data_IF_769476571402
#
_entry.id   IF_769476571402
#
_cell.length_a   1.000
_cell.length_b   1.000
_cell.length_c   1.000
_cell.angle_alpha   90.00
_cell.angle_beta   90.00
_cell.angle_gamma   90.00
#
_symmetry.space_group_name_H-M   'P 1'
#
loop_
_entity.id
_entity.type
_entity.pdbx_description
1 polymer ?
#
# COMPACT_ATOMS: atom_id res chain seq x y z
N UNK A 1 2.03 35.53 20.01
CA UNK A 1 1.79 37.36 20.20
C UNK A 1 3.25 37.64 20.39
N UNK A 2 3.50 38.96 19.73
CA UNK A 2 4.47 39.81 19.62
C UNK A 2 4.47 40.50 20.66
N UNK A 3 5.61 41.15 21.45
CA UNK A 3 5.67 41.80 22.19
C UNK A 3 6.36 43.41 21.60
N UNK A 4 5.78 44.64 22.42
CA UNK A 4 5.96 46.13 21.61
C UNK A 4 6.52 46.78 22.60
N UNK A 5 7.18 46.44 23.43
CA UNK A 5 8.04 46.68 24.43
C UNK A 5 9.45 46.38 24.15
N UNK A 6 10.47 47.75 23.04
CA UNK A 6 11.55 47.13 22.50
C UNK A 6 12.63 47.25 23.42
N UNK A 7 11.97 47.71 24.88
CA UNK A 7 13.69 47.58 25.59
C UNK A 7 13.48 46.02 26.39
N UNK A 8 12.17 45.25 26.01
CA UNK A 8 12.11 43.88 26.64
C UNK A 8 12.33 42.79 25.44
N UNK A 9 12.78 43.10 24.36
CA UNK A 9 13.37 42.80 23.12
C UNK A 9 14.75 43.27 23.19
N UNK A 10 15.21 44.45 23.30
CA UNK A 10 16.45 44.11 23.38
C UNK A 10 17.16 43.83 24.61
N UNK A 11 16.90 43.72 26.06
CA UNK A 11 17.27 42.57 27.03
C UNK A 11 17.23 41.35 26.56
N UNK A 12 16.04 40.30 26.13
CA UNK A 12 15.99 39.18 25.63
C UNK A 12 17.57 39.16 24.54
N UNK A 13 17.11 39.97 23.37
CA UNK A 13 18.32 39.61 22.41
C UNK A 13 19.59 40.04 22.73
N UNK A 14 20.08 40.15 23.86
CA UNK A 14 21.45 40.85 24.67
C UNK A 14 21.32 39.45 25.29
N UNK A 15 20.47 38.94 26.29
CA UNK A 15 21.09 37.54 26.67
C UNK A 15 21.15 36.48 25.50
N UNK A 16 20.64 36.18 24.48
CA UNK A 16 20.77 35.05 23.22
C UNK A 16 21.50 35.54 23.08
N UNK A 17 22.54 36.64 22.54
CA UNK A 17 24.13 37.01 22.35
C UNK A 17 24.81 36.28 22.87
N UNK A 18 24.56 36.51 24.77
CA UNK A 18 25.79 36.48 25.61
C UNK A 18 25.51 34.62 26.04
N UNK A 19 24.37 34.37 25.76
CA UNK A 19 24.33 32.68 25.56
C UNK A 19 24.47 31.84 24.33
N UNK A 20 24.56 32.78 23.15
CA UNK A 20 25.96 32.34 21.77
C UNK A 20 27.53 32.27 22.70
N UNK A 21 27.61 32.89 23.52
CA UNK A 21 28.78 32.81 23.46
C UNK A 21 29.95 34.09 23.52
N UNK A 22 28.94 35.01 22.79
CA UNK A 22 29.79 36.23 22.13
C UNK A 22 30.26 37.01 23.91
N UNK A 23 31.70 37.31 23.15
CA UNK A 23 32.36 38.43 24.25
C UNK A 23 31.96 39.91 24.51
N UNK A 24 31.97 40.07 23.59
CA UNK A 24 31.86 41.66 22.99
C UNK A 24 30.65 41.83 21.89
N UNK A 25 29.89 42.76 21.92
CA UNK A 25 29.38 43.23 21.24
C UNK A 25 29.91 43.70 19.84
N UNK A 26 31.16 44.02 20.12
CA UNK A 26 32.25 43.86 18.77
C UNK A 26 32.35 42.65 18.25
N UNK A 27 32.29 41.10 18.86
CA UNK A 27 32.72 39.94 18.11
C UNK A 27 31.40 39.63 17.79
N UNK A 28 30.49 39.88 18.06
CA UNK A 28 28.98 40.04 17.76
C UNK A 28 28.71 40.63 16.24
N UNK A 29 28.81 42.14 16.14
CA UNK A 29 28.82 42.73 15.04
C UNK A 29 29.54 42.19 14.33
N UNK A 30 30.91 41.78 14.32
CA UNK A 30 32.19 41.24 13.48
C UNK A 30 30.92 40.22 12.19
N UNK A 31 30.48 39.33 13.80
CA UNK A 31 29.57 37.83 12.84
C UNK A 31 28.56 38.38 11.92
N UNK A 32 27.75 39.22 12.24
CA UNK A 32 26.60 40.55 11.45
C UNK A 32 26.97 40.30 10.34
N UNK A 33 28.44 41.23 10.69
CA UNK A 33 28.35 42.17 9.00
C UNK A 33 29.08 41.25 8.25
N UNK A 34 29.66 40.14 8.37
CA UNK A 34 30.37 39.28 8.02
C UNK A 34 29.00 38.00 7.16
N UNK A 35 28.33 38.17 7.59
CA UNK A 35 26.99 37.04 7.11
C UNK A 35 26.12 38.54 6.01
N UNK A 36 26.22 39.91 6.60
CA UNK A 36 25.03 40.59 5.86
C UNK A 36 25.94 40.79 4.89
N UNK A 37 27.38 41.05 4.49
CA UNK A 37 27.87 41.51 3.40
C UNK A 37 28.27 40.63 2.34
N UNK A 38 28.68 39.06 2.64
CA UNK A 38 28.98 38.21 1.97
C UNK A 38 30.58 37.55 2.22
N UNK A 39 30.91 38.10 3.23
CA UNK A 39 32.33 38.54 3.49
C UNK A 39 32.96 39.53 2.79
N UNK A 40 32.62 40.02 2.34
CA UNK A 40 33.68 41.55 1.52
C UNK A 40 34.42 42.43 2.73
N UNK A 41 34.94 42.91 2.38
CA UNK A 41 36.06 43.94 3.35
C UNK A 41 35.37 44.61 4.12
N UNK A 42 35.24 44.55 5.39
CA UNK A 42 34.70 45.24 6.69
C UNK A 42 35.88 46.37 7.47
N UNK A 43 35.84 47.54 7.29
CA UNK A 43 36.35 48.75 7.62
C UNK A 43 36.00 48.83 9.00
N UNK A 44 36.92 49.33 9.84
CA UNK A 44 36.26 49.79 11.31
C UNK A 44 35.22 50.67 11.64
N UNK A 45 35.34 51.55 10.38
CA UNK A 45 34.28 52.64 10.03
C UNK A 45 32.88 51.69 10.52
N UNK A 46 32.65 50.99 9.29
CA UNK A 46 31.08 50.12 9.41
C UNK A 46 31.00 49.32 10.64
N UNK A 47 32.16 48.60 10.76
CA UNK A 47 32.23 48.23 12.77
C UNK A 47 31.64 48.71 13.88
N UNK A 48 32.16 49.89 13.66
CA UNK A 48 32.00 50.92 14.83
C UNK A 48 30.40 51.53 14.42
N UNK A 49 29.88 52.15 13.46
CA UNK A 49 28.60 51.97 13.01
C UNK A 49 27.65 50.89 13.50
N UNK A 50 27.91 49.60 13.20
CA UNK A 50 27.03 48.63 13.78
C UNK A 50 26.94 48.45 14.86
N UNK A 51 28.09 48.61 15.58
CA UNK A 51 28.45 48.74 16.88
C UNK A 51 27.37 49.49 17.91
N UNK A 52 27.21 50.90 17.60
CA UNK A 52 27.08 51.89 18.00
C UNK A 52 25.19 51.85 17.68
N UNK A 53 24.63 50.72 16.77
CA UNK A 53 23.06 50.84 16.08
C UNK A 53 22.94 49.55 17.01
N UNK A 54 23.46 48.73 17.35
CA UNK A 54 23.38 47.11 18.21
C UNK A 54 23.56 47.83 19.84
N UNK A 55 24.20 48.24 20.04
CA UNK A 55 24.01 49.03 21.51
C UNK A 55 23.13 49.89 22.09
N UNK A 56 22.34 50.75 20.75
CA UNK A 56 21.08 51.32 21.05
C UNK A 56 19.71 50.43 21.19
N UNK A 57 19.55 49.26 20.09
CA UNK A 57 19.24 48.41 19.84
C UNK A 57 18.68 47.52 21.45
N UNK A 58 20.04 47.04 22.49
CA UNK A 58 19.92 46.07 23.02
C UNK A 58 19.61 46.77 24.38
N UNK A 59 19.53 48.72 24.24
CA UNK A 59 19.22 49.07 25.06
C UNK A 59 17.37 49.49 25.19
N UNK A 60 16.61 49.21 24.02
CA UNK A 60 15.34 49.39 23.68
C UNK A 60 15.20 50.83 23.39
N UNK A 61 16.47 51.82 22.88
CA UNK A 61 16.29 52.72 22.23
C UNK A 61 16.57 52.36 20.84
N UNK A 62 16.30 51.50 20.08
CA UNK A 62 16.07 51.57 18.71
C UNK A 62 15.34 50.49 18.78
N UNK A 63 14.38 50.04 17.73
CA UNK A 63 13.81 48.75 17.07
C UNK A 63 14.90 48.31 15.97
N UNK A 64 14.56 46.83 16.65
CA UNK A 64 15.18 45.90 15.41
C UNK A 64 14.79 46.29 14.12
N UNK A 65 14.99 45.96 12.91
CA UNK A 65 14.62 46.41 11.66
C UNK A 65 13.81 44.93 10.69
N UNK A 66 13.38 45.31 9.84
CA UNK A 66 13.02 43.51 9.19
C UNK A 66 14.17 42.32 8.54
N UNK A 67 15.09 43.47 8.18
CA UNK A 67 16.04 43.02 7.35
C UNK A 67 17.15 42.63 8.15
N UNK A 68 17.42 42.72 9.29
CA UNK A 68 18.45 42.42 10.74
C UNK A 68 17.67 40.94 11.13
N UNK A 69 16.54 40.65 10.88
CA UNK A 69 16.14 39.63 12.01
C UNK A 69 16.66 38.15 11.23
N UNK A 70 16.33 37.69 9.75
CA UNK A 70 17.24 36.37 9.30
C UNK A 70 18.69 36.56 9.51
N UNK A 71 19.63 37.52 9.62
CA UNK A 71 20.81 37.44 10.45
C UNK A 71 20.71 37.00 11.47
N UNK A 72 19.96 37.93 12.31
CA UNK A 72 20.13 37.14 13.80
C UNK A 72 19.28 36.29 14.19
N UNK A 73 18.35 35.75 13.43
CA UNK A 73 17.61 33.82 13.54
C UNK A 73 18.90 32.83 13.10
N UNK A 74 19.56 33.62 12.64
CA UNK A 74 21.09 32.70 11.96
C UNK A 74 21.95 32.82 12.96
N UNK A 75 22.48 33.83 13.51
CA UNK A 75 23.50 33.67 14.21
C UNK A 75 23.20 32.98 15.71
N UNK A 76 21.94 33.75 16.50
CA UNK A 76 21.57 33.12 17.33
C UNK A 76 20.69 31.76 17.80
N UNK A 77 20.47 31.27 16.33
CA UNK A 77 20.17 29.65 16.64
C UNK A 77 18.33 30.04 17.00
N UNK A 78 17.71 31.13 16.64
CA UNK A 78 16.18 31.22 17.12
C UNK A 78 15.54 31.85 16.67
N UNK A 79 14.33 31.75 16.20
CA UNK A 79 13.22 32.25 15.14
C UNK A 79 13.22 33.39 15.86
N UNK A 80 12.34 34.06 14.48
CA UNK A 80 12.22 35.32 14.56
C UNK A 80 11.44 36.27 15.19
N UNK A 81 10.18 35.18 15.60
CA UNK A 81 9.07 35.30 16.59
C UNK A 81 9.27 35.26 18.36
N UNK A 82 10.93 34.19 18.53
CA UNK A 82 11.15 34.33 20.23
C UNK A 82 11.92 35.76 20.32
N UNK A 83 12.99 36.35 19.58
CA UNK A 83 13.03 37.79 19.11
C UNK A 83 12.17 38.53 19.47
N UNK A 84 11.14 38.59 18.80
CA UNK A 84 10.04 39.84 18.57
C UNK A 84 9.30 39.95 19.99
N UNK A 85 8.86 38.20 20.36
CA UNK A 85 8.02 38.27 21.29
C UNK A 85 9.09 37.92 22.72
N UNK A 86 10.50 38.68 23.05
CA UNK A 86 11.28 38.66 24.05
C UNK A 86 11.21 37.45 24.96
N UNK A 87 10.95 36.31 24.07
CA UNK A 87 11.15 34.75 24.72
C UNK A 87 9.72 34.10 25.27
N UNK A 88 9.11 34.98 24.80
CA UNK A 88 7.15 35.16 25.43
C UNK A 88 6.59 33.55 24.25
N UNK A 89 7.03 33.62 22.85
CA UNK A 89 7.00 32.90 21.61
C UNK A 89 8.19 32.02 21.42
N UNK A 90 8.23 31.00 22.42
CA UNK A 90 9.10 30.10 21.91
C UNK A 90 8.55 29.15 20.95
N UNK A 91 9.12 29.48 19.23
CA UNK A 91 9.06 28.41 18.23
C UNK A 91 10.29 27.81 18.41
N UNK A 92 10.36 26.48 18.28
CA UNK A 92 11.57 25.20 18.77
C UNK A 92 12.73 25.94 17.86
N UNK A 93 13.95 26.34 18.81
CA UNK A 93 15.17 26.81 18.47
C UNK A 93 16.01 25.75 17.88
N UNK A 94 16.90 25.52 16.87
CA UNK A 94 17.92 24.88 16.01
C UNK A 94 17.87 22.94 16.15
N UNK A 95 16.84 22.75 16.67
CA UNK A 95 16.74 21.30 16.98
C UNK A 95 15.45 20.81 16.66
N UNK A 96 15.26 21.65 15.16
CA UNK A 96 13.64 21.55 13.93
C UNK A 96 14.26 19.79 13.72
N UNK A 97 14.42 18.97 14.30
CA UNK A 97 13.85 17.47 13.60
C UNK A 97 13.00 17.77 13.06
N UNK A 98 12.98 17.82 11.85
CA UNK A 98 11.80 17.35 10.72
C UNK A 98 11.70 16.16 10.10
N UNK A 99 10.20 15.48 9.50
CA UNK A 99 10.28 14.78 9.33
C UNK A 99 11.39 13.91 8.15
N UNK A 100 11.65 14.99 7.44
CA UNK A 100 12.80 14.46 6.61
C UNK A 100 13.92 14.40 6.77
N UNK A 101 14.36 14.84 7.84
CA UNK A 101 15.81 14.51 8.40
C UNK A 101 15.79 12.71 9.60
N UNK A 102 14.87 12.92 10.07
CA UNK A 102 14.29 11.84 10.73
C UNK A 102 14.22 10.74 9.88
N UNK A 103 13.62 10.28 8.33
CA UNK A 103 13.56 9.26 7.67
C UNK A 103 14.83 9.31 7.33
N UNK A 104 15.93 10.17 7.19
CA UNK A 104 16.85 9.80 6.29
C UNK A 104 18.24 9.51 7.04
N UNK A 105 18.01 10.16 8.62
CA UNK A 105 18.89 9.07 9.52
C UNK A 105 19.10 7.59 9.82
N UNK A 106 20.40 7.02 9.59
CA UNK A 106 20.34 5.72 9.68
C UNK A 106 20.69 5.49 11.53
N UNK A 107 20.97 6.34 12.46
CA UNK A 107 21.21 6.52 14.10
C UNK A 107 20.01 6.14 14.56
N UNK A 108 20.03 4.88 15.43
CA UNK A 108 18.86 4.41 16.11
C UNK A 108 18.79 5.26 17.19
N UNK A 109 19.74 6.08 17.99
CA UNK A 109 19.53 6.92 19.24
C UNK A 109 18.70 8.40 18.57
N UNK A 110 19.31 8.59 17.28
CA UNK A 110 17.67 9.51 16.70
C UNK A 110 16.55 9.54 16.67
N UNK A 111 16.40 8.14 16.14
CA UNK A 111 15.15 7.55 15.82
C UNK A 111 14.54 7.03 17.78
N UNK A 112 15.13 7.00 18.61
CA UNK A 112 14.37 6.52 19.85
C UNK A 112 14.72 8.07 20.26
N UNK A 113 15.16 8.76 20.31
CA UNK A 113 15.12 10.44 20.86
C UNK A 113 13.47 11.10 20.41
N UNK A 114 13.54 10.82 19.18
CA UNK A 114 12.52 11.12 18.37
C UNK A 114 10.89 11.04 18.42
N UNK A 115 10.93 9.28 18.77
CA UNK A 115 9.85 8.91 19.13
C UNK A 115 9.39 8.69 20.61
N UNK A 116 9.70 9.46 21.54
CA UNK A 116 9.96 9.69 22.73
C UNK A 116 9.45 11.26 22.77
N UNK A 117 9.17 12.53 21.96
CA UNK A 117 9.18 13.30 21.67
C UNK A 117 7.46 13.92 22.40
N UNK A 118 7.40 14.70 23.46
CA UNK A 118 6.25 15.11 23.64
C UNK A 118 5.20 15.44 22.81
N UNK A 119 5.35 16.39 21.13
CA UNK A 119 4.85 17.19 20.54
C UNK A 119 3.78 16.19 19.39
N UNK A 120 4.87 14.62 19.46
CA UNK A 120 3.82 13.81 18.64
C UNK A 120 3.86 14.28 16.96
N UNK A 121 4.95 14.66 16.87
CA UNK A 121 5.21 15.41 15.35
C UNK A 121 5.19 13.93 14.40
N UNK A 122 5.43 12.99 15.04
CA UNK A 122 5.36 11.90 14.08
C UNK A 122 3.80 11.34 13.60
N UNK A 123 3.03 11.61 13.94
CA UNK A 123 1.48 11.55 13.85
C UNK A 123 1.14 12.47 12.70
N UNK A 124 1.59 13.62 11.86
CA UNK A 124 1.64 14.03 11.93
C UNK A 124 2.36 14.83 10.18
N UNK A 125 1.93 15.19 9.04
CA UNK A 125 2.39 15.52 8.04
C UNK A 125 2.86 16.98 7.96
N UNK A 126 4.24 16.96 7.26
CA UNK A 126 4.66 18.43 7.50
C UNK A 126 4.21 19.86 6.04
N UNK A 127 4.65 20.83 5.85
CA UNK A 127 3.91 21.46 4.75
C UNK A 127 3.62 21.12 3.25
N UNK A 128 4.49 19.84 3.15
CA UNK A 128 4.63 19.42 1.70
C UNK A 128 3.71 18.32 1.87
N UNK A 129 2.67 18.20 2.87
CA UNK A 129 1.84 17.28 3.19
C UNK A 129 2.07 15.72 3.39
N UNK A 130 3.69 16.00 3.62
CA UNK A 130 4.47 14.29 3.89
C UNK A 130 4.19 14.17 5.75
N UNK A 131 4.40 12.52 5.58
CA UNK A 131 4.61 11.69 7.30
C UNK A 131 6.24 11.65 7.28
N UNK A 132 6.60 10.88 8.12
CA UNK A 132 8.32 10.47 7.91
C UNK A 132 8.06 9.56 7.88
N UNK A 133 7.30 8.51 7.49
CA UNK A 133 6.84 7.78 6.61
C UNK A 133 6.95 7.74 5.78
N UNK A 134 6.14 8.48 4.71
CA UNK A 134 6.59 8.84 3.11
C UNK A 134 8.13 9.02 3.04
N UNK A 135 8.41 10.15 3.68
CA UNK A 135 10.03 10.11 3.18
C UNK A 135 10.74 9.18 3.68
N UNK A 136 10.07 8.01 4.60
CA UNK A 136 11.25 6.87 4.79
C UNK A 136 11.29 6.27 3.58
N UNK A 137 9.72 5.88 3.03
CA UNK A 137 9.73 5.22 1.90
C UNK A 137 10.39 5.83 0.45
N UNK A 138 10.35 6.82 0.29
CA UNK A 138 11.19 7.38 -0.70
C UNK A 138 12.40 7.44 -0.49
N UNK A 139 13.39 7.79 0.98
CA UNK A 139 14.64 7.77 0.92
C UNK A 139 15.32 6.02 0.87
N UNK A 140 14.12 5.28 0.80
CA UNK A 140 14.35 3.75 0.73
C UNK A 140 15.13 3.40 1.97
N UNK A 141 14.97 4.09 3.24
CA UNK A 141 15.19 3.64 4.65
C UNK A 141 14.57 2.54 5.05
N UNK A 142 14.85 1.41 4.63
CA UNK A 142 14.25 -0.04 5.34
C UNK A 142 14.98 0.01 6.94
N UNK A 143 15.81 0.20 7.30
CA UNK A 143 16.02 0.22 8.32
C UNK A 143 15.11 1.21 9.77
N UNK A 144 15.08 2.24 9.19
CA UNK A 144 13.89 2.92 10.21
C UNK A 144 12.22 2.41 9.97
N UNK A 145 12.33 1.49 9.46
CA UNK A 145 10.50 1.16 8.28
C UNK A 145 10.71 0.05 9.50
N UNK A 146 11.74 -0.76 9.48
CA UNK A 146 11.70 -1.79 10.18
C UNK A 146 12.14 -1.94 11.94
N UNK A 147 12.50 -0.78 12.34
CA UNK A 147 12.33 -0.53 13.46
C UNK A 147 11.16 0.16 14.06
N UNK A 148 10.32 0.75 13.14
CA UNK A 148 9.02 1.29 13.56
C UNK A 148 7.99 -0.08 13.65
N UNK A 149 8.75 -0.60 12.84
CA UNK A 149 7.80 -2.23 12.99
C UNK A 149 8.36 -2.93 14.51
N UNK A 150 9.39 -3.58 14.21
CA UNK A 150 9.28 -4.20 15.40
C UNK A 150 9.40 -3.53 16.62
N UNK A 151 9.42 -2.32 17.11
CA UNK A 151 8.88 -1.85 18.37
C UNK A 151 7.96 -1.52 18.33
N UNK A 152 6.92 -1.99 17.50
CA UNK A 152 5.26 -1.93 17.67
C UNK A 152 4.57 -0.37 17.88
N UNK A 153 5.48 0.72 17.36
CA UNK A 153 5.35 1.82 16.80
C UNK A 153 4.13 1.42 15.92
N UNK A 154 3.86 0.90 14.67
CA UNK A 154 3.25 0.70 13.55
C UNK A 154 3.29 -0.20 13.69
N UNK A 155 2.07 -0.98 12.68
CA UNK A 155 1.70 -2.00 12.07
C UNK A 155 0.66 -2.22 10.82
N UNK A 156 0.84 -2.39 9.99
CA UNK A 156 0.29 -2.77 8.75
C UNK A 156 -0.92 -4.26 8.37
N UNK A 157 -0.43 -4.65 9.43
CA UNK A 157 -1.41 -6.13 10.18
C UNK A 157 -1.70 -6.30 11.02
N UNK A 158 -2.72 -6.44 11.88
CA UNK A 158 -2.86 -6.47 13.08
C UNK A 158 -2.93 -7.73 13.34
N UNK A 159 -2.03 -8.23 14.42
CA UNK A 159 -1.96 -9.12 14.44
C UNK A 159 -2.16 -10.67 15.34
N UNK A 160 -3.87 -9.59 16.43
CA UNK A 160 -4.87 -10.06 17.41
C UNK A 160 -6.24 -10.03 16.20
N UNK A 161 -6.00 -9.48 15.05
CA UNK A 161 -7.60 -9.37 14.30
C UNK A 161 -7.68 -11.06 13.53
N UNK A 162 -8.34 -11.53 13.80
CA UNK A 162 -9.34 -12.99 12.87
C UNK A 162 -9.55 -12.42 11.90
N UNK A 163 -9.48 -11.70 10.88
CA UNK A 163 -10.17 -11.25 9.71
C UNK A 163 -9.58 -10.13 9.39
N UNK A 164 -9.06 -9.41 8.07
CA UNK A 164 -9.18 -8.67 7.29
C UNK A 164 -10.91 -7.92 7.38
N UNK A 165 -10.81 -6.59 7.91
CA UNK A 165 -12.06 -5.89 7.39
C UNK A 165 -12.55 -5.12 6.28
N UNK A 166 -13.78 -4.31 6.11
CA UNK A 166 -14.19 -3.95 5.04
C UNK A 166 -12.66 -2.77 4.70
N UNK A 167 -12.28 -2.64 5.59
CA UNK A 167 -11.09 -1.29 5.21
C UNK A 167 -9.81 -2.43 5.68
N UNK A 168 -9.50 -3.11 5.48
CA UNK A 168 -8.33 -3.71 4.99
C UNK A 168 -7.66 -4.44 6.70
N UNK A 169 -6.49 -4.35 6.31
CA UNK A 169 -5.39 -4.85 7.69
C UNK A 169 -5.97 -4.67 9.05
N UNK A 170 -6.38 -3.63 8.94
CA UNK A 170 -6.30 -2.86 10.52
C UNK A 170 -5.40 -2.45 11.34
N UNK A 171 -4.46 -1.96 10.07
CA UNK A 171 -3.00 -1.50 10.28
C UNK A 171 -3.60 0.04 11.45
N UNK A 172 -2.41 0.58 12.16
CA UNK A 172 -2.84 1.57 12.94
C UNK A 172 -1.21 1.71 13.50
N UNK A 173 -1.03 2.53 14.46
CA UNK A 173 0.29 2.68 15.36
C UNK A 173 -0.24 3.45 17.43
N UNK A 174 0.57 2.95 18.07
CA UNK A 174 0.40 2.92 19.62
C UNK A 174 0.59 4.51 19.85
N UNK A 175 1.08 5.52 18.87
CA UNK A 175 1.16 6.41 19.14
C UNK A 175 -0.31 7.25 19.38
N UNK A 176 -0.58 8.02 20.53
CA UNK A 176 -1.81 8.45 20.62
C UNK A 176 -1.33 10.12 20.63
N UNK A 177 -2.63 10.94 20.08
CA UNK A 177 -2.61 12.60 19.58
C UNK A 177 -3.09 13.11 21.54
N UNK A 178 -2.34 14.10 21.22
CA UNK A 178 -3.11 15.17 22.45
C UNK A 178 -4.01 15.50 22.69
N UNK A 179 -4.40 15.29 23.55
CA UNK A 179 -6.09 15.40 24.12
C UNK A 179 -6.60 16.99 23.37
N UNK A 180 -5.68 17.98 23.02
CA UNK A 180 -5.93 19.65 22.37
C UNK A 180 -6.12 18.95 20.48
N UNK A 181 -5.05 17.78 20.38
CA UNK A 181 -5.30 17.31 18.91
C UNK A 181 -6.41 16.04 18.45
N UNK A 182 -6.75 16.02 19.80
CA UNK A 182 -8.31 14.63 19.39
C UNK A 182 -9.01 15.22 17.96
N UNK A 183 -9.64 16.23 18.30
CA UNK A 183 -10.50 16.94 17.15
C UNK A 183 -9.98 17.35 15.90
N UNK A 184 -8.68 17.74 16.15
CA UNK A 184 -7.46 18.37 14.81
C UNK A 184 -7.23 17.38 13.74
N UNK A 185 -7.44 17.89 12.83
CA UNK A 185 -6.99 17.21 11.23
C UNK A 185 -5.95 16.79 10.54
N UNK A 186 -4.96 17.24 12.04
CA UNK A 186 -3.78 17.06 11.89
C UNK A 186 -2.90 15.64 12.18
N UNK A 187 -3.40 14.80 12.47
CA UNK A 187 -3.13 13.41 13.29
C UNK A 187 -3.43 12.98 11.74
N UNK A 188 -3.12 12.88 10.46
CA UNK A 188 -3.08 12.59 9.18
C UNK A 188 -2.51 10.97 9.08
N UNK A 189 -1.37 10.61 9.87
CA UNK A 189 -0.46 9.25 9.72
C UNK A 189 -1.33 8.07 10.39
N UNK A 190 -2.37 8.43 11.27
CA UNK A 190 -2.97 7.19 11.74
C UNK A 190 -4.37 6.83 10.60
N UNK A 191 -4.56 7.93 9.83
CA UNK A 191 -5.66 7.81 8.33
C UNK A 191 -4.99 6.84 7.38
N UNK A 192 -3.56 7.21 7.33
CA UNK A 192 -3.15 7.19 5.89
C UNK A 192 -2.27 5.92 6.16
N UNK A 193 -1.84 5.27 7.09
CA UNK A 193 -1.49 3.69 7.77
C UNK A 193 -3.05 3.12 7.33
N UNK A 194 -3.91 3.48 7.87
CA UNK A 194 -5.08 2.78 7.91
C UNK A 194 -5.82 2.61 6.68
N UNK A 195 -5.94 3.29 5.81
CA UNK A 195 -6.37 3.28 4.37
C UNK A 195 -5.48 3.49 2.78
N UNK A 196 -4.15 3.64 3.33
CA UNK A 196 -3.50 3.16 2.07
C UNK A 196 -2.76 2.08 2.55
N UNK A 197 -2.97 1.43 1.51
CA UNK A 197 -2.39 -0.28 1.59
C UNK A 197 -0.88 -0.10 0.87
N UNK A 198 -0.69 1.41 0.26
CA UNK A 198 0.38 1.33 -0.64
C UNK A 198 1.94 1.17 0.18
N UNK A 199 1.62 2.03 1.54
CA UNK A 199 2.64 1.84 2.59
C UNK A 199 3.01 0.42 3.29
N UNK A 200 2.07 -0.66 3.44
CA UNK A 200 2.48 -2.09 3.35
C UNK A 200 3.23 -2.46 2.38
N UNK A 201 2.47 -2.23 0.85
CA UNK A 201 3.20 -2.70 -0.35
C UNK A 201 4.83 -2.49 -0.57
N UNK A 202 4.74 -0.74 -0.67
CA UNK A 202 6.12 -0.34 -0.59
C UNK A 202 6.87 -0.64 0.19
N UNK A 203 6.55 -0.84 1.67
CA UNK A 203 7.65 -1.45 2.73
C UNK A 203 8.28 -3.25 2.57
N UNK A 204 7.40 -3.71 1.88
CA UNK A 204 7.30 -5.16 1.40
C UNK A 204 8.47 -5.53 0.27
N UNK A 205 8.05 -4.48 -0.77
CA UNK A 205 9.37 -3.86 -1.74
C UNK A 205 10.86 -3.30 -1.02
N UNK A 206 10.75 -2.46 -0.38
CA UNK A 206 11.93 -2.35 0.52
C UNK A 206 12.59 -3.53 1.69
N UNK A 207 11.67 -4.55 1.83
CA UNK A 207 12.33 -5.89 2.29
C UNK A 207 12.83 -6.85 1.48
N UNK A 208 12.14 -6.83 0.32
CA UNK A 208 12.88 -7.76 -1.03
C UNK A 208 14.07 -6.95 -1.12
N UNK A 209 14.49 -5.70 -1.20
CA UNK A 209 15.60 -5.23 -1.58
C UNK A 209 16.55 -5.28 -0.86
N UNK A 210 16.38 -5.07 0.31
CA UNK A 210 17.05 -5.87 2.21
C UNK A 210 16.74 -6.85 1.91
N UNK A 211 16.80 -8.24 1.41
CA UNK A 211 17.21 -9.70 1.80
C UNK A 211 16.29 -9.83 3.00
N UNK A 212 15.44 -8.70 3.77
CA UNK A 212 14.57 -9.75 4.93
C UNK A 212 13.27 -10.18 4.73
N UNK A 213 13.21 -11.34 4.08
CA UNK A 213 12.02 -12.20 3.83
C UNK A 213 11.07 -12.73 4.86
N UNK A 214 11.69 -13.18 6.38
CA UNK A 214 10.87 -13.01 7.46
C UNK A 214 9.74 -11.90 7.81
N UNK A 215 9.78 -10.84 7.19
CA UNK A 215 8.45 -9.93 7.32
C UNK A 215 7.52 -10.11 6.46
N UNK A 216 7.81 -10.59 4.85
CA UNK A 216 6.90 -10.91 4.00
C UNK A 216 5.33 -11.57 4.58
N UNK A 217 5.31 -12.68 5.77
CA UNK A 217 4.63 -12.98 5.98
C UNK A 217 3.56 -12.37 7.29
N UNK A 218 4.35 -11.76 7.41
CA UNK A 218 3.65 -11.19 8.63
C UNK A 218 3.18 -10.08 8.41
N UNK A 219 3.58 -9.32 6.76
CA UNK A 219 3.05 -8.32 5.93
C UNK A 219 1.85 -8.81 5.08
N UNK A 220 1.58 -9.97 4.93
CA UNK A 220 0.17 -10.56 4.04
C UNK A 220 0.77 -10.10 2.57
N UNK A 221 2.17 -10.81 2.43
CA UNK A 221 3.06 -9.88 0.96
C UNK A 221 1.98 -10.27 -0.11
N UNK A 222 1.80 -11.41 -0.24
CA UNK A 222 0.81 -12.24 -1.51
C UNK A 222 -0.69 -11.97 -1.80
N UNK A 223 -1.03 -11.05 -0.66
CA UNK A 223 -2.81 -10.75 -0.56
C UNK A 223 -2.87 -9.07 -0.17
N UNK A 224 -3.90 -8.71 -0.78
CA UNK A 224 -4.29 -7.78 -1.16
C UNK A 224 -6.18 -7.88 -0.46
N UNK A 225 -6.38 -6.94 0.36
CA UNK A 225 -7.66 -6.63 1.18
C UNK A 225 -8.86 -7.27 0.44
N UNK A 226 -9.16 -6.90 -0.98
CA UNK A 226 -10.20 -7.41 -1.70
C UNK A 226 -10.47 -9.27 -1.69
N UNK A 227 -9.34 -9.52 -1.60
CA UNK A 227 -9.46 -10.68 -1.80
C UNK A 227 -10.19 -11.74 -0.27
N UNK A 228 -9.83 -11.02 0.33
CA UNK A 228 -11.22 -11.21 1.63
C UNK A 228 -12.08 -10.91 1.30
N UNK A 229 -13.06 -10.26 1.01
CA UNK A 229 -14.12 -10.30 0.05
C UNK A 229 -14.94 -10.46 -0.96
N UNK A 230 -14.07 -11.57 -2.10
CA UNK A 230 -14.11 -12.86 -2.99
C UNK A 230 -15.71 -13.07 -2.12
N UNK A 231 -16.51 -12.77 -3.03
CA UNK A 231 -18.02 -13.85 -3.50
C UNK A 231 -18.35 -14.45 -4.70
N UNK A 232 -18.69 -15.23 -5.39
CA UNK A 232 -19.58 -15.83 -6.41
C UNK A 232 -19.79 -14.85 -7.07
N UNK A 233 -20.57 -14.04 -6.75
CA UNK A 233 -21.15 -12.61 -7.22
C UNK A 233 -19.55 -11.86 -8.14
N UNK A 234 -18.78 -11.83 -8.21
CA UNK A 234 -17.54 -11.15 -8.78
C UNK A 234 -17.36 -10.08 -7.63
N UNK A 235 -16.20 -9.19 -7.98
CA UNK A 235 -15.40 -8.63 -7.12
C UNK A 235 -15.34 -7.15 -7.78
N UNK A 236 -15.25 -5.95 -6.61
CA UNK A 236 -14.74 -4.86 -6.61
C UNK A 236 -13.41 -5.06 -7.72
N UNK A 237 -12.62 -3.96 -8.32
CA UNK A 237 -11.74 -3.57 -8.95
C UNK A 237 -10.12 -4.06 -8.39
N UNK A 238 -9.34 -5.39 -7.92
CA UNK A 238 -8.05 -5.40 -7.17
C UNK A 238 -7.41 -4.30 -8.12
N UNK A 239 -7.22 -3.74 -9.39
CA UNK A 239 -6.12 -2.65 -9.85
C UNK A 239 -5.92 -1.93 -9.38
N UNK A 240 -6.65 -1.52 -7.96
CA UNK A 240 -6.36 0.06 -7.03
C UNK A 240 -5.28 -0.84 -6.17
N UNK A 241 -4.91 -1.61 -6.23
CA UNK A 241 -3.92 -2.37 -5.15
C UNK A 241 -2.21 -2.77 -6.19
N UNK A 242 -2.14 -2.45 -7.18
CA UNK A 242 -1.25 -2.67 -8.10
C UNK A 242 -0.40 -1.48 -7.41
N UNK A 243 0.93 -2.32 -7.07
CA UNK A 243 2.33 -1.72 -6.48
C UNK A 243 2.89 -1.97 -7.61
N UNK A 244 3.45 -0.81 -8.46
CA UNK A 244 4.56 -1.10 -9.03
C UNK A 244 6.13 -1.37 -8.78
N UNK A 245 6.32 -0.46 -7.48
CA UNK A 245 7.46 -0.74 -6.73
C UNK A 245 7.85 -2.17 -6.37
N UNK A 246 6.76 -2.72 -5.73
CA UNK A 246 6.55 -4.34 -5.33
C UNK A 246 6.79 -5.12 -6.70
N UNK A 247 6.17 -4.83 -7.99
CA UNK A 247 6.47 -6.07 -8.87
C UNK A 247 7.76 -6.26 -9.29
N UNK A 248 8.28 -4.53 -9.45
CA UNK A 248 9.57 -4.22 -9.54
C UNK A 248 11.02 -5.04 -8.82
N UNK A 249 10.39 -4.97 -7.24
CA UNK A 249 11.32 -5.46 -6.90
C UNK A 249 11.27 -7.07 -6.47
N UNK A 250 10.17 -7.53 -7.32
CA UNK A 250 10.08 -9.38 -7.39
C UNK A 250 10.61 -9.34 -8.58
N UNK A 251 10.86 -8.99 -9.65
CA UNK A 251 10.55 -9.04 -10.89
C UNK A 251 12.57 -9.09 -10.83
N UNK A 252 13.05 -8.02 -10.30
CA UNK A 252 14.63 -8.13 -10.06
C UNK A 252 15.25 -9.00 -9.09
N UNK A 253 14.29 -9.52 -8.33
CA UNK A 253 14.99 -10.30 -7.48
C UNK A 253 15.71 -12.04 -7.94
N UNK A 254 17.62 -11.55 -7.35
CA UNK A 254 17.75 -13.02 -7.74
C UNK A 254 17.59 -14.18 -6.98
N UNK A 255 16.80 -13.89 -5.48
CA UNK A 255 16.91 -15.46 -4.68
C UNK A 255 15.16 -15.82 -5.25
N UNK A 256 16.06 -17.34 -5.63
CA UNK A 256 14.77 -18.23 -5.80
C UNK A 256 13.85 -18.24 -4.90
N UNK A 257 13.88 -18.04 -3.84
CA UNK A 257 12.66 -18.04 -2.69
C UNK A 257 12.00 -17.41 -2.46
N UNK A 258 11.90 -16.09 -3.58
CA UNK A 258 11.40 -14.62 -3.42
C UNK A 258 10.51 -15.10 -4.89
N UNK A 259 10.99 -15.45 -5.34
CA UNK A 259 10.15 -15.83 -7.34
C UNK A 259 9.41 -17.06 -6.48
N UNK A 260 9.71 -18.10 -6.04
CA UNK A 260 9.21 -19.05 -5.32
C UNK A 260 7.66 -18.50 -4.45
N UNK A 261 7.89 -17.63 -3.51
CA UNK A 261 7.16 -17.45 -2.42
C UNK A 261 6.01 -16.36 -3.20
N UNK A 262 6.36 -16.17 -4.38
CA UNK A 262 5.34 -15.02 -5.02
C UNK A 262 4.50 -16.08 -5.99
N UNK A 263 5.20 -16.79 -6.75
CA UNK A 263 4.79 -17.78 -7.88
C UNK A 263 3.75 -19.06 -7.38
N UNK A 264 4.45 -19.62 -6.11
CA UNK A 264 3.46 -20.62 -4.91
C UNK A 264 1.69 -20.43 -4.90
N UNK A 265 1.07 -20.87 -5.12
CA UNK A 265 -0.13 -21.29 -4.63
C UNK A 265 -0.15 -21.10 -3.38
N UNK A 266 -1.17 -20.17 -2.58
CA UNK A 266 -1.54 -20.61 -1.26
C UNK A 266 -2.69 -19.98 -1.32
N UNK A 267 -3.53 -21.05 0.40
CA UNK A 267 -4.49 -20.91 0.85
C UNK A 267 -5.05 -18.96 1.46
N UNK A 268 -6.03 -19.06 1.20
CA UNK A 268 -6.87 -17.49 1.91
C UNK A 268 -7.99 -17.47 2.43
N UNK A 269 -8.44 -17.71 3.54
CA UNK A 269 -9.91 -17.02 3.82
C UNK A 269 -10.52 -15.92 3.34
N UNK A 270 -11.36 -16.19 2.70
CA UNK A 270 -12.45 -15.18 2.06
C UNK A 270 -13.90 -15.43 2.74
N UNK A 271 -15.16 -14.12 3.15
CA UNK A 271 -16.10 -13.77 3.64
C UNK A 271 -16.79 -15.00 3.47
N UNK A 272 -17.29 -15.52 4.47
CA UNK A 272 -18.04 -16.82 5.15
C UNK A 272 -17.07 -17.97 5.12
N UNK A 273 -15.80 -17.39 5.55
CA UNK A 273 -15.15 -18.66 6.44
C UNK A 273 -14.79 -19.84 4.85
N UNK A 274 -14.72 -19.77 4.08
CA UNK A 274 -14.61 -20.44 3.28
C UNK A 274 -12.88 -20.19 2.58
N UNK A 275 -11.92 -21.39 2.62
CA UNK A 275 -10.59 -21.32 2.00
C UNK A 275 -10.89 -21.63 0.30
N UNK A 276 -9.75 -20.43 -0.46
CA UNK A 276 -9.95 -20.21 -1.58
C UNK A 276 -7.86 -20.70 -1.99
N UNK A 277 -7.67 -21.37 -2.63
CA UNK A 277 -6.40 -21.59 -3.17
C UNK A 277 -6.03 -20.57 -4.50
N UNK A 278 -4.97 -19.81 -4.75
CA UNK A 278 -4.49 -18.43 -5.05
C UNK A 278 -3.58 -18.64 -5.63
N UNK A 279 -2.71 -18.16 -6.72
CA UNK A 279 -1.42 -17.11 -6.78
C UNK A 279 -1.36 -16.05 -6.47
N UNK A 280 -0.18 -15.41 -6.61
CA UNK A 280 0.06 -13.46 -6.16
C UNK A 280 -0.95 -13.27 -7.18
N UNK A 281 -2.14 -11.75 -7.24
CA UNK A 281 -2.70 -11.35 -7.91
C UNK A 281 -2.11 -10.21 -9.10
N UNK A 282 -0.82 -10.11 -8.83
CA UNK A 282 -0.39 -9.44 -9.85
C UNK A 282 0.82 -10.36 -10.29
N UNK A 283 0.99 -11.67 -10.70
CA UNK A 283 1.60 -12.76 -10.78
C UNK A 283 1.99 -12.73 -12.41
N UNK A 284 0.69 -12.55 -13.12
CA UNK A 284 1.31 -11.93 -14.38
C UNK A 284 2.08 -10.99 -14.90
N UNK A 285 1.58 -9.28 -14.04
CA UNK A 285 2.37 -8.42 -14.10
C UNK A 285 4.03 -8.81 -13.59
N UNK A 286 4.39 -9.23 -12.74
CA UNK A 286 5.54 -9.60 -12.73
C UNK A 286 6.57 -10.64 -13.75
N UNK A 287 5.64 -11.11 -13.92
CA UNK A 287 6.58 -12.43 -15.16
C UNK A 287 6.69 -11.36 -16.60
N UNK A 288 5.31 -10.32 -16.75
CA UNK A 288 5.37 -9.32 -17.74
C UNK A 288 6.88 -8.73 -17.50
N UNK A 289 7.05 -8.03 -16.02
CA UNK A 289 8.25 -7.55 -15.91
C UNK A 289 9.64 -8.16 -15.61
N UNK A 290 9.74 -9.33 -15.90
CA UNK A 290 10.47 -10.58 -15.56
C UNK A 290 11.38 -10.40 -17.10
N UNK A 291 10.40 -10.59 -18.14
CA UNK A 291 10.26 -10.76 -19.16
C UNK A 291 11.06 -9.46 -19.95
N UNK A 292 10.55 -8.50 -19.65
CA UNK A 292 10.96 -6.89 -19.87
C UNK A 292 12.29 -6.40 -19.60
N UNK A 293 12.72 -6.86 -18.64
CA UNK A 293 14.33 -6.43 -18.08
C UNK A 293 15.39 -8.12 -18.05
N UNK A 294 15.25 -9.12 -19.29
CA UNK A 294 15.54 -10.49 -19.53
C UNK A 294 16.06 -11.31 -18.31
N UNK A 295 15.35 -11.24 -16.83
CA UNK A 295 15.74 -11.89 -16.48
C UNK A 295 14.70 -13.54 -16.77
N UNK A 296 15.02 -14.20 -17.57
CA UNK A 296 13.99 -15.29 -18.08
C UNK A 296 14.70 -16.88 -17.10
N UNK A 297 15.35 -16.41 -16.29
CA UNK A 297 15.38 -18.18 -15.33
C UNK A 297 14.36 -17.27 -14.42
N UNK A 298 14.16 -16.43 -13.91
CA UNK A 298 13.17 -15.97 -12.93
C UNK A 298 11.54 -16.59 -13.65
N UNK A 299 11.51 -15.60 -14.63
CA UNK A 299 10.16 -15.75 -15.59
C UNK A 299 10.07 -17.30 -15.96
N UNK A 300 11.16 -18.28 -16.08
CA UNK A 300 10.68 -19.28 -16.71
C UNK A 300 10.34 -20.27 -15.27
N UNK A 301 10.69 -19.80 -13.85
CA UNK A 301 10.09 -20.65 -13.00
C UNK A 301 8.06 -20.00 -12.67
N UNK A 302 8.29 -18.82 -12.41
CA UNK A 302 6.93 -18.10 -13.04
C UNK A 302 5.84 -18.70 -13.65
N UNK A 303 6.43 -19.14 -14.57
CA UNK A 303 5.54 -18.83 -15.96
C UNK A 303 5.44 -20.51 -15.66
N UNK A 304 6.35 -21.59 -15.36
CA UNK A 304 6.13 -22.95 -15.35
C UNK A 304 5.03 -23.42 -14.09
N UNK A 305 4.60 -22.07 -12.34
CA UNK A 305 4.03 -22.36 -11.63
C UNK A 305 2.73 -22.16 -12.24
N UNK A 306 2.12 -20.83 -12.97
CA UNK A 306 1.35 -20.46 -13.15
C UNK A 306 0.72 -20.84 -14.19
N UNK A 307 1.61 -21.57 -15.13
CA UNK A 307 0.98 -23.07 -16.19
C UNK A 307 0.02 -23.95 -15.40
N UNK A 308 0.81 -24.60 -14.59
CA UNK A 308 0.61 -25.62 -13.41
C UNK A 308 -1.30 -24.75 -12.90
N UNK A 309 -1.11 -24.09 -12.08
CA UNK A 309 -2.16 -23.48 -11.87
C UNK A 309 -3.65 -23.38 -12.51
N UNK A 310 -2.82 -22.78 -13.60
CA UNK A 310 -4.36 -22.66 -14.69
C UNK A 310 -5.00 -24.14 -15.20
N UNK A 311 -3.83 -24.85 -15.42
CA UNK A 311 -4.03 -26.70 -15.56
C UNK A 311 -5.05 -27.16 -14.95
N UNK A 312 -4.50 -26.71 -13.35
CA UNK A 312 -5.23 -27.68 -12.23
C UNK A 312 -6.56 -26.48 -12.25
N UNK A 313 -6.97 -25.66 -12.46
CA UNK A 313 -7.86 -24.62 -12.52
C UNK A 313 -8.95 -25.40 -13.59
N UNK A 314 -8.50 -25.39 -14.66
CA UNK A 314 -9.09 -25.74 -15.98
C UNK A 314 -9.61 -27.10 -15.69
N UNK A 315 -9.08 -28.14 -14.73
CA UNK A 315 -9.54 -29.64 -14.39
C UNK A 315 -11.11 -29.65 -13.92
N UNK A 316 -10.29 -28.72 -12.72
CA UNK A 316 -11.41 -28.67 -11.61
C UNK A 316 -12.72 -28.08 -11.59
N UNK A 317 -12.31 -26.74 -13.01
CA UNK A 317 -13.88 -26.37 -13.21
C UNK A 317 -14.85 -27.34 -14.08
N UNK A 318 -13.64 -27.84 -14.99
CA UNK A 318 -14.26 -29.02 -16.28
C UNK A 318 -15.15 -29.85 -15.18
N UNK A 319 -14.47 -30.71 -14.18
CA UNK A 319 -15.10 -31.51 -13.44
C UNK A 319 -16.67 -30.75 -13.18
N UNK A 320 -16.69 -30.15 -12.19
CA UNK A 320 -17.49 -29.43 -11.49
C UNK A 320 -18.68 -29.35 -12.77
N UNK A 321 -18.05 -28.47 -13.77
CA UNK A 321 -19.28 -28.39 -14.74
C UNK A 321 -19.87 -29.56 -15.31
N UNK A 322 -19.15 -30.77 -15.61
CA UNK A 322 -19.62 -31.77 -16.19
C UNK A 322 -20.25 -32.93 -15.00
N UNK A 323 -19.83 -32.39 -13.46
CA UNK A 323 -20.90 -32.81 -12.62
C UNK A 323 -21.88 -32.14 -12.32
N UNK A 324 -22.12 -30.60 -12.52
CA UNK A 324 -23.23 -30.08 -12.75
C UNK A 324 -24.38 -30.62 -14.02
N UNK A 325 -23.12 -30.92 -14.96
CA UNK A 325 -24.34 -31.38 -16.31
C UNK A 325 -25.15 -32.68 -15.98
N UNK A 326 -24.33 -33.37 -15.35
CA UNK A 326 -25.08 -34.81 -14.69
C UNK A 326 -26.13 -35.04 -14.14
N UNK A 327 -25.61 -34.35 -13.01
CA UNK A 327 -26.92 -33.61 -11.42
C UNK A 327 -28.46 -33.12 -12.44
N UNK A 328 -28.20 -32.40 -13.46
CA UNK A 328 -29.43 -31.84 -13.94
C UNK A 328 -29.77 -32.86 -15.17
N UNK A 329 -29.22 -33.94 -15.85
CA UNK A 329 -29.63 -34.78 -16.49
C UNK A 329 -30.39 -35.52 -15.55
N UNK A 330 -29.73 -36.41 -14.81
CA UNK A 330 -30.49 -38.04 -13.40
C UNK A 330 -31.89 -36.70 -13.23
N UNK A 331 -31.30 -35.56 -12.81
CA UNK A 331 -32.68 -35.22 -12.02
C UNK A 331 -33.94 -35.05 -13.01
N UNK A 332 -33.64 -34.55 -14.52
CA UNK A 332 -34.75 -34.58 -15.58
C UNK A 332 -35.30 -35.70 -15.65
N UNK A 333 -34.62 -36.52 -16.15
CA UNK A 333 -34.78 -37.60 -16.61
C UNK A 333 -35.49 -38.32 -14.98
N UNK A 334 -35.48 -38.48 -13.98
CA UNK A 334 -36.45 -38.82 -12.84
C UNK A 334 -37.82 -37.89 -13.30
N UNK A 335 -37.66 -36.38 -13.31
CA UNK A 335 -39.00 -35.68 -13.11
C UNK A 335 -40.01 -36.56 -14.74
N UNK A 336 -39.44 -36.80 -15.59
CA UNK A 336 -40.17 -37.03 -16.85
C UNK A 336 -40.13 -38.53 -16.75
N UNK A 337 -39.83 -39.44 -15.90
CA UNK A 337 -39.99 -40.45 -15.50
C UNK A 337 -41.53 -40.83 -14.66
N UNK A 338 -41.64 -39.83 -13.59
CA UNK A 338 -42.62 -39.65 -12.77
C UNK A 338 -43.73 -39.41 -13.31
N UNK A 339 -43.66 -38.18 -14.83
CA UNK A 339 -44.25 -37.61 -14.88
C UNK A 339 -44.96 -38.73 -15.99
N UNK A 340 -44.17 -39.35 -16.78
CA UNK A 340 -44.93 -40.73 -17.59
C UNK A 340 -45.56 -41.17 -16.90
N UNK A 341 -44.97 -41.73 -15.62
CA UNK A 341 -45.82 -43.06 -14.58
C UNK A 341 -47.20 -42.16 -14.34
N UNK A 342 -47.34 -41.16 -13.98
CA UNK A 342 -49.22 -40.56 -13.63
C UNK A 342 -49.73 -40.15 -14.52
N UNK A 343 -48.94 -40.26 -15.77
CA UNK A 343 -49.53 -39.94 -17.74
C UNK A 343 -50.10 -41.58 -17.26
N UNK A 344 -49.56 -42.62 -17.19
CA UNK A 344 -49.87 -43.99 -17.53
C UNK A 344 -51.18 -44.22 -16.52
N UNK A 345 -50.95 -43.64 -15.38
CA UNK A 345 -52.20 -44.31 -14.46
C UNK A 345 -53.59 -43.21 -14.70
N UNK A 346 -53.14 -41.82 -14.74
CA UNK A 346 -54.45 -41.08 -14.27
C UNK A 346 -54.87 -40.75 -16.31
N UNK A 347 -54.40 -40.88 -16.77
CA UNK A 347 -54.32 -40.24 -18.43
C UNK A 347 -53.40 -38.79 -18.42
N UNK A 348 -52.97 -38.43 -19.90
CA UNK A 348 -51.94 -37.89 -20.00
C UNK A 348 -53.01 -36.17 -20.05
N UNK A 349 -52.29 -35.22 -20.00
CA UNK A 349 -52.89 -33.98 -20.37
C UNK A 349 -51.88 -33.32 -21.19
N UNK A 350 -52.47 -32.18 -22.10
CA UNK A 350 -51.69 -31.84 -23.08
C UNK A 350 -50.51 -31.03 -22.52
N UNK A 351 -50.32 -30.40 -21.29
CA UNK A 351 -49.45 -29.71 -20.49
C UNK A 351 -48.55 -30.59 -19.87
N UNK A 352 -48.39 -31.99 -19.25
CA UNK A 352 -47.91 -32.76 -19.25
C UNK A 352 -46.88 -33.59 -20.72
N UNK A 353 -47.87 -33.71 -21.72
CA UNK A 353 -47.31 -34.35 -23.23
C UNK A 353 -45.99 -33.60 -23.77
N UNK A 354 -46.13 -32.07 -23.50
CA UNK A 354 -45.43 -31.01 -23.98
C UNK A 354 -44.55 -30.64 -23.42
N UNK A 355 -44.82 -30.71 -21.85
CA UNK A 355 -43.34 -31.12 -21.03
C UNK A 355 -42.21 -32.76 -21.16
N UNK A 356 -43.63 -33.62 -21.47
CA UNK A 356 -42.31 -34.84 -21.28
C UNK A 356 -41.52 -34.78 -22.81
N UNK A 357 -42.16 -34.02 -23.80
CA UNK A 357 -41.58 -33.86 -25.06
C UNK A 357 -40.45 -32.50 -24.60
N UNK A 358 -40.74 -31.44 -24.27
CA UNK A 358 -39.70 -30.53 -23.92
C UNK A 358 -38.36 -31.33 -23.11
N UNK A 359 -38.80 -32.35 -22.20
CA UNK A 359 -37.63 -32.86 -21.46
C UNK A 359 -36.64 -34.08 -22.92
N UNK A 360 -37.08 -34.86 -23.56
CA UNK A 360 -36.65 -35.23 -24.58
C UNK A 360 -36.26 -34.51 -25.37
N UNK A 361 -36.09 -33.35 -26.02
CA UNK A 361 -35.73 -32.25 -26.61
C UNK A 361 -34.59 -31.26 -26.36
N UNK A 362 -34.70 -31.22 -24.87
CA UNK A 362 -33.85 -30.31 -24.22
C UNK A 362 -32.70 -31.29 -23.65
N UNK A 363 -32.51 -32.91 -23.27
CA UNK A 363 -31.80 -33.35 -22.41
C UNK A 363 -30.28 -32.90 -22.46
N UNK A 364 -29.72 -32.24 -23.34
CA UNK A 364 -28.67 -31.91 -23.51
C UNK A 364 -28.63 -30.62 -22.95
N UNK A 365 -29.38 -29.31 -22.98
CA UNK A 365 -29.33 -27.78 -23.16
C UNK A 365 -29.56 -27.29 -21.44
N UNK A 366 -29.73 -27.92 -20.41
CA UNK A 366 -30.13 -27.47 -18.99
C UNK A 366 -29.18 -26.89 -18.29
N UNK A 367 -27.40 -27.34 -18.16
CA UNK A 367 -26.83 -27.40 -17.34
C UNK A 367 -26.34 -25.95 -17.08
N UNK A 368 -27.03 -25.16 -18.11
CA UNK A 368 -26.37 -23.56 -17.80
C UNK A 368 -27.58 -22.76 -17.63
N UNK A 369 -28.43 -23.27 -16.88
CA UNK A 369 -29.56 -22.70 -16.28
C UNK A 369 -29.35 -22.08 -14.52
N UNK A 370 -28.82 -23.28 -13.67
CA UNK A 370 -28.38 -23.21 -12.46
C UNK A 370 -26.70 -22.92 -12.46
N UNK A 371 -25.39 -23.03 -12.95
CA UNK A 371 -24.63 -22.90 -13.07
C UNK A 371 -24.17 -21.48 -13.52
N UNK A 372 -23.25 -20.38 -12.69
CA UNK A 372 -22.95 -19.33 -13.16
C UNK A 372 -21.41 -19.30 -13.12
N UNK A 373 -20.57 -19.10 -14.36
CA UNK A 373 -19.44 -18.64 -14.29
C UNK A 373 -19.19 -17.60 -14.98
N UNK A 374 -18.18 -16.42 -14.23
CA UNK A 374 -17.60 -15.54 -14.13
C UNK A 374 -16.50 -14.82 -14.04
N UNK A 375 -15.88 -13.97 -15.06
CA UNK A 375 -14.34 -13.77 -14.96
C UNK A 375 -14.56 -11.72 -14.76
N UNK A 376 -14.01 -11.58 -14.23
CA UNK A 376 -13.26 -10.65 -13.87
C UNK A 376 -12.27 -9.51 -14.32
N UNK A 377 -11.92 -8.22 -14.55
CA UNK A 377 -10.95 -7.64 -14.85
C UNK A 377 -9.87 -7.86 -14.37
N UNK A 378 -9.74 -8.18 -13.41
CA UNK A 378 -8.32 -9.11 -12.64
C UNK A 378 -7.98 -10.51 -12.47
N UNK A 379 -8.69 -10.99 -14.01
CA UNK A 379 -8.76 -12.60 -14.30
C UNK A 379 -8.96 -13.39 -12.88
N UNK A 380 -9.72 -13.34 -11.52
CA UNK A 380 -10.53 -14.02 -10.61
C UNK A 380 -11.66 -14.75 -11.62
N UNK A 381 -11.85 -15.78 -11.12
CA UNK A 381 -12.96 -16.63 -12.02
C UNK A 381 -13.42 -17.29 -10.80
N UNK A 382 -15.11 -17.33 -10.83
CA UNK A 382 -16.02 -18.03 -10.42
C UNK A 382 -16.79 -18.82 -10.73
N UNK A 383 -16.97 -20.22 -10.71
CA UNK A 383 -17.87 -21.17 -10.68
C UNK A 383 -18.73 -21.46 -9.79
N UNK A 384 -20.09 -21.69 -9.92
CA UNK A 384 -20.95 -22.12 -8.38
C UNK A 384 -21.99 -23.38 -9.58
N UNK A 385 -22.41 -24.42 -8.92
CA UNK A 385 -23.72 -24.92 -8.96
C UNK A 385 -24.65 -25.69 -7.98
N UNK A 386 -25.61 -25.87 -7.48
CA UNK A 386 -26.53 -26.17 -6.59
C UNK A 386 -27.29 -27.22 -6.86
N UNK A 387 -26.76 -28.11 -5.63
CA UNK A 387 -27.09 -29.85 -5.81
C UNK A 387 -27.68 -29.84 -4.26
N UNK A 388 -28.86 -30.54 -4.20
CA UNK A 388 -29.73 -30.66 -3.05
C UNK A 388 -29.58 -29.86 -1.73
N UNK A 389 -29.85 -28.38 -2.50
CA UNK A 389 -29.92 -27.07 -0.93
C UNK A 389 -28.49 -27.36 -0.94
N UNK A 390 -27.57 -27.50 -1.40
CA UNK A 390 -26.16 -27.15 -1.23
C UNK A 390 -25.30 -25.98 -2.56
N UNK A 391 -24.78 -25.63 -1.91
CA UNK A 391 -23.81 -24.89 -2.87
C UNK A 391 -22.60 -25.42 -3.08
N UNK A 392 -21.74 -26.02 -4.46
CA UNK A 392 -20.81 -25.83 -4.85
C UNK A 392 -20.24 -25.04 -5.66
N UNK A 393 -18.84 -24.78 -5.24
CA UNK A 393 -18.08 -23.51 -5.62
C UNK A 393 -17.08 -23.23 -5.86
N UNK A 394 -16.18 -22.71 -6.65
CA UNK A 394 -14.74 -22.41 -6.93
C UNK A 394 -14.59 -20.93 -7.12
N UNK A 395 -13.79 -20.71 -6.69
CA UNK A 395 -13.03 -18.71 -6.39
C UNK A 395 -11.80 -18.86 -6.56
N UNK A 396 -11.13 -18.73 -7.64
CA UNK A 396 -9.65 -18.43 -7.73
C UNK A 396 -9.52 -17.36 -8.84
N UNK A 397 -7.61 -16.71 -8.93
CA UNK A 397 -7.41 -16.40 -10.25
C UNK A 397 -6.67 -17.28 -11.31
N UNK A 398 -6.51 -16.42 -12.70
CA UNK A 398 -5.84 -16.90 -13.55
C UNK A 398 -4.58 -16.05 -14.16
N UNK A 399 -3.69 -16.81 -14.66
CA UNK A 399 -2.60 -15.67 -15.14
C UNK A 399 -2.97 -15.91 -16.72
N UNK A 400 -2.09 -14.96 -16.86
CA UNK A 400 -2.09 -14.48 -18.92
C UNK A 400 -0.77 -13.34 -18.73
N UNK A 401 -0.18 -13.15 -19.90
CA UNK A 401 1.06 -13.05 -20.84
C UNK A 401 1.25 -12.53 -21.86
N UNK A 402 0.94 -10.84 -21.84
CA UNK A 402 1.19 -10.59 -23.57
C UNK A 402 2.59 -10.30 -23.90
N UNK A 403 3.68 -10.16 -23.26
CA UNK A 403 4.78 -9.93 -23.74
C UNK A 403 5.45 -11.12 -24.52
N UNK A 404 5.84 -10.98 -25.80
CA UNK A 404 6.59 -11.50 -26.87
C UNK A 404 7.97 -11.56 -26.87
N UNK A 405 8.42 -10.83 -25.70
CA UNK A 405 10.03 -10.95 -25.46
C UNK A 405 10.34 -12.31 -25.36
N UNK A 406 11.59 -12.37 -24.90
CA UNK A 406 12.25 -13.66 -24.24
C UNK A 406 12.82 -14.64 -25.81
N UNK A 407 13.55 -15.72 -25.01
CA UNK A 407 14.03 -17.27 -25.84
C UNK A 407 12.83 -18.17 -26.44
N UNK A 408 13.42 -18.83 -27.35
CA UNK A 408 12.53 -19.85 -27.74
C UNK A 408 11.71 -20.51 -26.59
N UNK A 409 12.16 -21.13 -25.79
CA UNK A 409 11.75 -21.88 -24.26
C UNK A 409 10.80 -20.86 -23.66
N UNK A 410 10.73 -19.67 -23.68
CA UNK A 410 9.92 -18.69 -22.59
C UNK A 410 8.86 -18.65 -23.17
N UNK A 411 8.95 -18.33 -24.51
CA UNK A 411 7.71 -18.24 -25.95
C UNK A 411 7.01 -19.41 -25.93
N UNK A 412 7.37 -20.58 -25.62
CA UNK A 412 6.74 -21.44 -25.46
C UNK A 412 6.13 -21.71 -24.40
N UNK A 413 6.64 -21.06 -22.91
CA UNK A 413 6.14 -21.47 -21.96
C UNK A 413 5.00 -20.50 -21.63
N UNK A 414 5.03 -19.15 -22.17
CA UNK A 414 4.26 -18.12 -23.05
C UNK A 414 2.81 -18.79 -23.58
N UNK A 415 2.87 -18.98 -24.60
CA UNK A 415 2.20 -19.67 -25.27
C UNK A 415 1.95 -20.90 -24.70
N UNK A 416 2.05 -21.89 -24.11
CA UNK A 416 1.34 -22.70 -23.42
C UNK A 416 -0.18 -22.32 -22.05
N UNK A 417 0.82 -20.81 -21.26
CA UNK A 417 0.42 -20.49 -20.15
C UNK A 417 -1.36 -19.41 -20.81
N UNK A 418 -1.02 -19.30 -21.95
CA UNK A 418 -2.54 -18.58 -22.36
C UNK A 418 -3.03 -19.23 -23.23
N UNK A 419 -2.50 -20.50 -23.75
CA UNK A 419 -3.70 -21.70 -24.56
C UNK A 419 -4.47 -22.10 -23.51
N UNK A 420 -3.60 -21.99 -21.59
CA UNK A 420 -4.60 -22.61 -20.76
C UNK A 420 -5.54 -21.61 -20.29
N UNK A 421 -5.26 -20.29 -20.05
CA UNK A 421 -5.99 -19.43 -20.00
C UNK A 421 -7.18 -19.48 -20.49
N UNK A 422 -7.02 -19.56 -22.18
CA UNK A 422 -8.17 -19.58 -23.31
C UNK A 422 -9.08 -20.87 -23.22
N UNK A 423 -8.41 -22.25 -22.52
CA UNK A 423 -9.75 -22.79 -22.49
C UNK A 423 -10.11 -22.83 -21.15
N UNK A 424 -9.63 -22.26 -19.83
CA UNK A 424 -10.59 -21.81 -18.82
C UNK A 424 -11.37 -20.74 -19.23
N UNK A 425 -11.04 -19.46 -19.83
CA UNK A 425 -12.35 -19.11 -20.63
C UNK A 425 -13.07 -19.32 -21.37
N UNK A 426 -13.09 -20.60 -21.96
CA UNK A 426 -13.95 -20.87 -23.20
C UNK A 426 -15.19 -21.77 -22.45
N UNK A 427 -15.02 -22.43 -21.29
CA UNK A 427 -15.67 -22.91 -20.06
C UNK A 427 -16.86 -22.49 -19.55
N UNK A 428 -17.03 -21.12 -20.21
CA UNK A 428 -18.41 -19.70 -19.90
C UNK A 428 -19.04 -19.81 -21.21
N UNK A 429 -18.45 -20.64 -22.13
CA UNK A 429 -19.25 -20.41 -23.65
C UNK A 429 -19.58 -19.11 -24.17
N UNK A 430 -20.20 -19.01 -25.32
CA UNK A 430 -19.84 -17.79 -25.73
C UNK A 430 -20.22 -16.06 -26.09
N UNK A 431 -20.51 -16.03 -24.95
CA UNK A 431 -20.69 -14.36 -23.83
C UNK A 431 -19.70 -14.44 -23.17
N UNK A 432 -18.81 -14.95 -22.85
CA UNK A 432 -17.73 -14.06 -22.49
C UNK A 432 -16.22 -14.90 -23.49
N UNK A 433 -16.45 -15.76 -23.73
CA UNK A 433 -15.44 -15.35 -25.38
C UNK A 433 -15.41 -14.23 -26.30
N UNK A 434 -16.60 -13.48 -26.06
CA UNK A 434 -16.48 -12.26 -27.00
C UNK A 434 -16.28 -10.88 -26.53
N UNK A 435 -15.80 -11.09 -24.81
CA UNK A 435 -16.25 -10.01 -24.01
C UNK A 435 -14.19 -9.50 -24.14
N UNK A 436 -13.38 -10.47 -24.34
CA UNK A 436 -12.01 -10.32 -24.54
C UNK A 436 -11.31 -10.27 -25.69
N UNK A 437 -11.94 -10.24 -27.14
CA UNK A 437 -11.17 -10.62 -28.31
C UNK A 437 -11.57 -9.44 -28.84
#
# INVERSE_FOLDING_TARGET
MYELNDKKIGEHLKALIDERGYKTTADFCRDYLKLKYSNQEITDTILQNERNRFGAILKGDKKIQTHDLPILSELLCVPCEEILSAGKCYAPTRNHVTNYEIAQSHDRKVWDEYMKREDTIFLNCDEYCKTVIDYALEFKNYAFMKYLLDEGFIWFVDPNADVCDMYGYRAGTSIKPKELAKNYPENRLPTEIRFQDRLRTQTIALAIENEDYDILESLCAREIPEMHQLTWNGINPAFIYKNEDLIEAIANSENEKVIDYFSDEFTIGIYNNKNITVVFPFLSDVIEKMLEIGNEKAAAVALKKAIAHNKDTFNKIDDMIKMACKLHHDSQTEQMERLIKVCTETGCSVNDANMIKRFKENADNYAYIYSTFNVDECNYISFHYRNNGQYHDIITNICKVTSKKGSAEIKSLVKELNKCYNRIISLGGEKYAKILL
#
